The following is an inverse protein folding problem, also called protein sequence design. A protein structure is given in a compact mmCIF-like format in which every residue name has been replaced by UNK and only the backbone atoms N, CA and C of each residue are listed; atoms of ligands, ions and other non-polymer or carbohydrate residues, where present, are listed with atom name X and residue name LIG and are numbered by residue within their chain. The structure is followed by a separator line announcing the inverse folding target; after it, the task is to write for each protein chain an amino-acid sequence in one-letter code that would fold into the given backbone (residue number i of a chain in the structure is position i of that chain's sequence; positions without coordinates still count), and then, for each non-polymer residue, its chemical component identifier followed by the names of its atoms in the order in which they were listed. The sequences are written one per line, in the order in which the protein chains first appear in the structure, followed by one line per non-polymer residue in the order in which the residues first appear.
data_IF_157124519803
#
_entry.id   IF_157124519803
#
_cell.length_a   1.000
_cell.length_b   1.000
_cell.length_c   1.000
_cell.angle_alpha   90.00
_cell.angle_beta   90.00
_cell.angle_gamma   90.00
#
_symmetry.space_group_name_H-M   'P 1'
#
loop_
_entity.id
_entity.type
_entity.pdbx_description
1 polymer ?
#
# COMPACT_ATOMS: atom_id res chain seq x y z
N UNK A 1 19.72 -4.54 -34.21
CA UNK A 1 19.10 -3.86 -33.04
C UNK A 1 18.31 -4.88 -32.43
N UNK A 2 18.78 -6.08 -31.01
CA UNK A 2 18.17 -6.98 -30.52
C UNK A 2 18.98 -6.64 -29.57
N UNK A 3 18.79 -5.83 -28.51
CA UNK A 3 18.52 -6.19 -26.90
C UNK A 3 17.20 -6.41 -26.72
N UNK A 4 17.26 -8.10 -26.42
CA UNK A 4 16.15 -8.40 -25.83
C UNK A 4 16.33 -7.58 -23.96
N UNK A 5 15.24 -6.81 -23.95
CA UNK A 5 14.94 -6.18 -22.52
C UNK A 5 15.41 -7.92 -21.53
N UNK A 6 16.60 -7.89 -20.96
CA UNK A 6 16.57 -9.07 -19.79
C UNK A 6 15.45 -8.55 -18.82
N UNK A 7 14.74 -9.22 -18.09
CA UNK A 7 13.97 -9.32 -17.47
C UNK A 7 14.77 -9.39 -16.05
N UNK A 8 15.04 -8.18 -15.17
CA UNK A 8 15.77 -8.36 -13.95
C UNK A 8 14.51 -9.18 -12.74
N UNK A 9 15.63 -9.75 -11.72
CA UNK A 9 15.30 -10.68 -10.98
C UNK A 9 14.62 -9.47 -9.93
N UNK A 10 13.05 -10.05 -9.68
CA UNK A 10 12.37 -9.69 -9.03
C UNK A 10 11.68 -8.13 -9.59
N UNK A 11 11.71 -8.19 -10.75
CA UNK A 11 10.82 -6.68 -10.97
C UNK A 11 9.55 -6.53 -10.73
N UNK A 12 8.88 -7.24 -10.30
CA UNK A 12 7.52 -6.68 -9.54
C UNK A 12 7.95 -5.69 -8.20
N UNK A 13 8.94 -6.81 -7.37
CA UNK A 13 8.75 -6.04 -5.99
C UNK A 13 9.50 -4.78 -6.26
N UNK A 14 10.35 -4.62 -7.02
CA UNK A 14 11.17 -3.20 -7.50
C UNK A 14 9.88 -2.45 -7.88
N UNK A 15 9.60 -2.40 -8.81
CA UNK A 15 7.85 -1.45 -9.39
C UNK A 15 6.84 -1.77 -8.34
N UNK A 16 7.03 -2.40 -7.23
CA UNK A 16 5.89 -2.16 -6.08
C UNK A 16 6.67 -1.03 -4.72
N UNK A 17 7.78 -1.29 -4.82
CA UNK A 17 8.66 -0.10 -4.03
C UNK A 17 8.60 0.55 -4.70
N UNK A 18 9.12 0.98 -5.85
CA UNK A 18 8.70 2.30 -6.73
C UNK A 18 7.80 3.17 -6.48
N UNK A 19 6.39 2.33 -6.51
CA UNK A 19 4.92 2.86 -6.29
C UNK A 19 4.64 3.32 -5.04
N UNK A 20 5.28 2.30 -4.18
CA UNK A 20 5.54 2.81 -2.43
C UNK A 20 6.48 3.67 -2.12
N UNK A 21 7.59 4.67 -2.91
CA UNK A 21 8.66 5.01 -2.26
C UNK A 21 8.33 6.24 -1.47
N UNK A 22 7.35 6.77 -1.21
CA UNK A 22 6.45 7.70 -0.40
C UNK A 22 6.54 7.65 0.86
N UNK A 23 6.23 6.08 1.24
CA UNK A 23 5.77 5.35 2.56
C UNK A 23 7.46 4.90 3.10
N UNK A 24 8.71 5.29 2.47
CA UNK A 24 10.16 5.10 3.30
C UNK A 24 10.01 6.47 4.03
N UNK A 25 9.53 7.65 3.35
CA UNK A 25 9.76 8.95 4.26
C UNK A 25 9.00 9.31 5.03
N UNK A 26 7.96 8.71 5.90
CA UNK A 26 7.15 8.98 7.12
C UNK A 26 8.35 9.64 7.81
N UNK A 27 8.30 11.04 8.28
CA UNK A 27 9.59 11.53 9.48
C UNK A 27 8.58 11.49 10.90
N UNK A 28 9.08 10.61 11.61
CA UNK A 28 8.50 10.72 12.63
C UNK A 28 8.00 11.68 13.91
N UNK A 29 6.43 12.50 13.02
CA UNK A 29 5.99 13.39 13.68
C UNK A 29 6.33 14.16 14.90
N UNK A 30 5.97 13.22 15.59
CA UNK A 30 5.58 13.41 17.10
C UNK A 30 7.54 14.08 17.54
N UNK A 31 8.19 13.46 17.48
CA UNK A 31 9.56 13.49 18.00
C UNK A 31 10.42 14.40 17.34
N UNK A 32 10.51 14.76 15.98
CA UNK A 32 11.51 15.48 15.27
C UNK A 32 10.69 17.32 15.74
N UNK A 33 9.41 17.50 15.65
CA UNK A 33 8.72 18.84 15.55
C UNK A 33 8.62 19.76 16.66
N UNK A 34 8.17 18.70 17.87
CA UNK A 34 8.32 19.23 19.00
C UNK A 34 9.51 19.55 19.91
N UNK A 35 10.35 18.36 19.36
CA UNK A 35 11.99 19.21 20.11
C UNK A 35 12.18 20.47 19.07
N UNK A 36 12.28 20.35 18.03
CA UNK A 36 12.94 21.32 17.26
C UNK A 36 12.19 22.87 17.42
N UNK A 37 10.79 22.81 17.56
CA UNK A 37 9.83 23.45 18.06
C UNK A 37 10.25 24.59 19.41
N UNK A 38 10.58 23.92 20.64
CA UNK A 38 10.72 23.76 22.30
C UNK A 38 12.30 23.86 22.26
N UNK A 39 13.32 23.86 21.45
CA UNK A 39 14.41 24.24 21.69
C UNK A 39 14.73 25.90 21.25
N UNK A 40 13.87 25.88 19.56
CA UNK A 40 13.50 27.07 19.17
C UNK A 40 13.18 28.52 19.92
N UNK A 41 11.67 28.09 20.78
CA UNK A 41 11.38 28.76 21.33
C UNK A 41 12.12 29.20 22.73
N UNK A 42 12.51 28.51 23.41
CA UNK A 42 13.64 28.51 24.27
C UNK A 42 14.42 29.36 24.19
N UNK A 43 15.23 28.73 22.77
CA UNK A 43 16.57 29.72 22.84
C UNK A 43 15.89 31.22 22.56
N UNK A 44 15.14 31.45 21.47
CA UNK A 44 14.27 32.67 21.29
C UNK A 44 14.44 33.63 22.82
N UNK A 45 13.44 32.75 23.87
CA UNK A 45 13.19 33.87 24.73
C UNK A 45 14.59 33.87 25.58
N UNK A 46 15.34 33.02 25.46
CA UNK A 46 16.50 33.44 26.45
C UNK A 46 17.33 34.50 25.99
N UNK A 47 17.32 34.21 24.55
CA UNK A 47 18.31 35.79 23.72
C UNK A 47 17.28 36.77 24.06
N UNK A 48 15.91 37.18 24.20
CA UNK A 48 15.78 37.93 24.39
C UNK A 48 15.78 38.78 25.80
N UNK A 49 16.22 37.70 26.68
CA UNK A 49 16.58 38.17 28.03
C UNK A 49 17.60 38.63 28.44
N UNK A 50 18.70 38.01 27.90
CA UNK A 50 20.14 38.62 27.44
C UNK A 50 20.59 39.99 27.27
N UNK A 51 19.55 40.60 26.13
CA UNK A 51 19.61 41.45 25.35
C UNK A 51 19.24 42.71 26.75
N UNK A 52 18.31 42.33 27.38
CA UNK A 52 17.58 43.49 28.33
C UNK A 52 18.40 43.91 29.46
N UNK A 53 19.43 42.90 30.01
CA UNK A 53 20.13 42.53 31.47
C UNK A 53 21.66 42.92 31.65
N UNK A 54 22.07 43.10 30.42
CA UNK A 54 23.53 43.48 30.72
C UNK A 54 24.44 42.28 31.28
N UNK A 55 25.36 42.65 31.77
CA UNK A 55 26.48 41.35 31.42
C UNK A 55 26.24 41.21 32.96
N UNK A 56 25.97 41.80 34.15
CA UNK A 56 25.68 41.41 35.74
C UNK A 56 24.43 40.45 35.44
N UNK A 57 23.47 41.15 34.97
CA UNK A 57 22.00 40.41 34.61
C UNK A 57 22.09 38.87 34.08
N UNK A 58 23.07 38.72 33.40
CA UNK A 58 23.47 37.33 32.38
C UNK A 58 23.30 36.57 33.35
N UNK A 59 24.08 36.35 34.41
CA UNK A 59 24.59 35.10 35.30
C UNK A 59 23.22 34.72 36.27
N UNK A 60 22.58 35.70 36.36
CA UNK A 60 20.97 35.11 37.12
C UNK A 60 19.94 34.82 36.57
N UNK A 61 19.86 35.66 34.73
CA UNK A 61 18.85 34.93 34.14
C UNK A 61 19.31 33.65 33.54
N UNK A 62 20.67 33.48 33.25
CA UNK A 62 21.08 31.35 33.31
C UNK A 62 20.39 30.80 34.28
N UNK A 63 20.48 31.14 35.65
CA UNK A 63 20.69 30.01 36.60
C UNK A 63 19.11 30.36 37.10
N UNK A 64 18.59 31.48 36.93
CA UNK A 64 16.88 31.06 37.09
C UNK A 64 15.77 30.90 35.98
N UNK A 65 16.57 31.26 35.03
CA UNK A 65 15.30 31.32 33.61
C UNK A 65 16.32 29.98 32.50
N UNK A 66 17.26 30.08 32.57
CA UNK A 66 17.98 29.29 31.52
C UNK A 66 17.69 27.85 32.08
N UNK A 67 18.19 27.35 33.00
CA UNK A 67 18.64 26.00 33.67
C UNK A 67 16.56 25.45 34.01
N UNK A 68 15.58 26.40 34.07
CA UNK A 68 14.29 25.62 34.06
C UNK A 68 13.80 25.43 33.16
N UNK A 69 14.26 26.23 31.68
CA UNK A 69 13.68 25.99 30.51
C UNK A 69 14.31 25.18 30.05
N UNK A 70 15.82 24.81 29.90
CA UNK A 70 16.46 23.28 29.41
C UNK A 70 15.55 22.32 30.27
N UNK A 71 15.81 22.45 31.87
CA UNK A 71 14.73 21.09 32.55
C UNK A 71 13.25 21.21 31.70
N UNK A 72 12.40 22.02 31.73
CA UNK A 72 10.60 22.03 31.23
C UNK A 72 10.97 21.31 29.70
N UNK A 73 11.94 21.85 28.40
CA UNK A 73 12.44 21.74 27.55
C UNK A 73 12.35 20.18 26.97
N UNK A 74 13.31 19.41 28.08
CA UNK A 74 14.32 18.02 28.35
C UNK A 74 12.60 17.29 29.03
N UNK A 75 11.92 17.81 29.92
CA UNK A 75 10.69 17.05 30.20
C UNK A 75 9.49 17.28 29.14
N UNK A 76 9.80 18.24 28.60
CA UNK A 76 8.63 17.76 27.33
C UNK A 76 8.96 16.55 26.32
N UNK A 77 10.46 16.56 26.00
CA UNK A 77 10.72 15.77 25.10
C UNK A 77 10.80 14.29 25.41
N UNK A 78 11.03 13.87 27.06
CA UNK A 78 10.85 12.94 27.60
C UNK A 78 9.61 12.24 27.80
N UNK A 79 8.68 13.51 28.00
CA UNK A 79 6.95 12.99 28.61
C UNK A 79 6.61 12.03 26.85
N UNK A 80 7.16 13.39 25.96
CA UNK A 80 6.34 12.80 24.29
C UNK A 80 7.27 11.23 24.31
N UNK A 81 8.72 11.40 24.51
CA UNK A 81 9.40 10.10 23.97
C UNK A 81 8.98 8.90 24.80
N UNK A 82 8.35 8.72 25.90
CA UNK A 82 8.11 7.67 26.98
C UNK A 82 6.17 7.63 26.92
N UNK A 83 5.51 8.58 25.83
CA UNK A 83 4.36 8.67 25.60
C UNK A 83 4.01 6.77 25.22
N UNK A 84 3.09 6.18 26.08
CA UNK A 84 3.06 5.13 25.38
C UNK A 84 2.45 5.24 24.16
N UNK A 85 3.24 4.91 23.02
CA UNK A 85 2.73 5.03 21.35
C UNK A 85 1.87 3.86 21.46
N UNK A 86 0.56 4.29 20.96
CA UNK A 86 -0.57 3.33 20.44
C UNK A 86 -0.13 2.19 19.22
N UNK A 87 -0.62 1.33 19.81
CA UNK A 87 0.02 -0.06 19.38
C UNK A 87 -0.49 0.04 17.69
N UNK A 88 -1.09 0.88 17.28
CA UNK A 88 -1.89 1.13 15.68
C UNK A 88 -0.20 2.22 15.24
N UNK A 89 -0.04 3.23 16.48
CA UNK A 89 1.16 3.92 15.93
C UNK A 89 2.78 3.27 16.03
N UNK A 90 2.72 2.24 16.40
CA UNK A 90 4.04 1.63 16.73
C UNK A 90 3.69 0.58 15.36
N UNK A 91 3.15 -0.03 15.10
CA UNK A 91 3.17 -0.87 13.55
C UNK A 91 3.02 0.27 12.50
N UNK A 92 2.94 1.02 12.18
CA UNK A 92 3.27 2.08 11.24
C UNK A 92 4.31 2.38 10.97
N UNK A 93 4.99 2.71 12.14
CA UNK A 93 6.60 2.89 12.31
C UNK A 93 7.44 1.66 12.11
N UNK A 94 7.07 0.40 12.58
CA UNK A 94 8.12 -1.01 12.00
C UNK A 94 7.68 -1.03 10.59
N UNK A 95 6.34 -0.99 10.13
CA UNK A 95 6.28 -0.65 8.39
C UNK A 95 7.57 0.15 7.82
N UNK A 96 7.07 1.32 8.16
CA UNK A 96 8.10 2.38 7.30
C UNK A 96 9.43 2.27 7.37
N UNK A 97 10.41 1.17 8.59
CA UNK A 97 11.00 0.92 8.75
C UNK A 97 11.56 -0.13 7.86
N UNK A 98 10.69 -1.37 7.56
CA UNK A 98 10.85 -2.43 6.56
C UNK A 98 11.11 -1.54 5.40
N UNK A 99 9.69 -0.74 5.06
CA UNK A 99 9.79 -0.23 3.41
C UNK A 99 11.34 0.31 3.09
N UNK A 100 11.99 1.37 4.21
CA UNK A 100 12.87 1.97 4.00
C UNK A 100 14.37 1.44 3.60
N UNK A 101 14.64 0.19 4.84
CA UNK A 101 15.29 -0.48 4.60
C UNK A 101 14.99 -1.59 2.81
N UNK A 102 14.15 -2.11 2.57
CA UNK A 102 14.12 -2.83 1.33
C UNK A 102 14.02 -1.86 0.12
N UNK A 103 13.74 0.04 0.15
CA UNK A 103 14.11 0.74 -0.50
C UNK A 103 15.65 0.92 -0.80
N UNK A 104 16.09 0.76 0.12
CA UNK A 104 17.62 1.58 0.57
C UNK A 104 18.25 0.47 -0.44
N UNK A 105 17.93 -1.25 0.14
CA UNK A 105 18.85 -2.49 -0.62
C UNK A 105 18.25 -2.21 -2.31
N UNK A 106 16.87 -1.74 -2.75
CA UNK A 106 16.64 -1.78 -4.17
C UNK A 106 17.51 -0.63 -4.69
N UNK A 107 17.90 0.40 -4.09
CA UNK A 107 18.54 1.63 -4.55
C UNK A 107 19.98 1.63 -4.92
N UNK A 108 20.64 0.40 -4.03
CA UNK A 108 21.59 -0.50 -4.40
C UNK A 108 21.92 -1.89 -4.94
N UNK A 109 21.10 -1.98 -5.90
CA UNK A 109 20.12 -3.29 -6.53
C UNK A 109 20.72 -4.43 -6.21
N UNK A 110 20.97 -4.66 -4.20
CA UNK A 110 21.53 -5.51 -3.67
C UNK A 110 20.32 -6.03 -3.59
N UNK A 111 19.34 -6.21 -4.00
CA UNK A 111 17.89 -6.51 -3.70
C UNK A 111 18.20 -8.42 -3.60
N UNK A 112 18.55 -8.68 -4.71
CA UNK A 112 19.05 -10.25 -5.41
C UNK A 112 20.36 -10.48 -4.32
N UNK A 113 21.12 -9.92 -3.98
CA UNK A 113 22.42 -10.53 -2.62
C UNK A 113 21.55 -10.31 -1.27
N UNK A 114 20.76 -9.37 -0.92
CA UNK A 114 20.74 -9.32 0.55
C UNK A 114 19.49 -9.69 1.36
N UNK A 115 18.20 -10.00 0.16
CA UNK A 115 16.97 -11.11 1.05
C UNK A 115 17.25 -12.57 0.68
N UNK A 116 16.99 -13.25 1.55
CA UNK A 116 17.02 -14.49 1.19
C UNK A 116 15.79 -15.02 0.09
N UNK A 117 16.39 -15.74 -0.95
CA UNK A 117 16.15 -15.63 -2.66
C UNK A 117 14.27 -16.45 -1.91
N UNK A 118 13.85 -17.20 -1.22
CA UNK A 118 13.10 -17.66 -1.02
C UNK A 118 11.81 -16.82 -0.32
N UNK A 119 12.09 -16.39 0.28
CA UNK A 119 10.89 -14.75 1.11
C UNK A 119 10.97 -13.84 -0.54
N UNK A 120 12.03 -13.73 -0.65
CA UNK A 120 12.19 -12.29 -1.95
C UNK A 120 11.40 -13.23 -3.35
N UNK A 121 11.22 -14.13 -3.45
CA UNK A 121 10.00 -14.73 -4.96
C UNK A 121 8.54 -14.90 -4.18
N UNK A 122 8.39 -15.19 -3.20
CA UNK A 122 7.07 -14.98 -2.37
C UNK A 122 6.38 -13.41 -2.14
N UNK A 123 7.49 -12.57 -2.26
CA UNK A 123 7.28 -11.45 -2.23
C UNK A 123 7.19 -10.44 -3.44
N UNK A 124 8.14 -11.06 -4.62
CA UNK A 124 7.71 -10.60 -5.52
C UNK A 124 6.41 -11.43 -6.68
N UNK A 125 6.19 -12.52 -6.01
CA UNK A 125 4.81 -13.11 -6.04
C UNK A 125 3.55 -12.12 -5.47
N UNK A 126 3.77 -11.88 -4.60
CA UNK A 126 2.76 -11.06 -3.65
C UNK A 126 2.58 -9.86 -4.17
N UNK A 127 3.66 -9.12 -4.43
CA UNK A 127 4.10 -7.84 -5.48
C UNK A 127 3.20 -8.04 -6.64
N UNK A 128 3.43 -9.37 -7.64
CA UNK A 128 3.16 -9.23 -8.65
C UNK A 128 1.59 -9.13 -8.97
N UNK A 129 0.89 -9.73 -7.64
CA UNK A 129 -0.33 -9.96 -7.60
C UNK A 129 -0.92 -8.25 -7.51
N UNK A 130 -0.41 -7.81 -5.86
CA UNK A 130 -1.03 -6.77 -6.01
C UNK A 130 -0.80 -5.06 -7.21
N UNK A 131 0.47 -5.76 -8.00
CA UNK A 131 0.21 -4.64 -9.21
C UNK A 131 -0.90 -5.16 -10.13
N UNK A 132 -0.92 -6.48 -10.53
CA UNK A 132 -1.91 -7.09 -11.10
C UNK A 132 -3.41 -6.23 -10.73
N UNK A 133 -3.62 -6.47 -9.40
CA UNK A 133 -4.80 -5.88 -8.35
C UNK A 133 -4.84 -3.85 -9.27
N UNK A 134 -4.07 -3.35 -8.70
CA UNK A 134 -3.63 -2.10 -9.05
C UNK A 134 -3.95 -1.21 -10.72
N UNK A 135 -3.42 -2.68 -11.15
CA UNK A 135 -3.24 -1.83 -12.81
C UNK A 135 -4.80 -1.88 -13.35
N UNK A 136 -5.39 -3.25 -12.74
CA UNK A 136 -6.96 -3.23 -12.96
C UNK A 136 -7.99 -2.48 -12.72
N UNK A 137 -7.49 -1.89 -11.32
CA UNK A 137 -8.36 -0.67 -11.03
C UNK A 137 -7.96 0.62 -11.40
N UNK A 138 -6.68 0.23 -12.29
CA UNK A 138 -6.86 1.77 -12.93
C UNK A 138 -6.82 1.40 -14.39
N UNK A 139 -7.92 0.31 -14.67
CA UNK A 139 -8.55 0.37 -16.20
C UNK A 139 -9.58 1.03 -16.62
N UNK A 140 -9.69 1.19 -17.74
CA UNK A 140 -11.07 2.16 -18.27
C UNK A 140 -12.62 2.16 -17.68
N UNK A 141 -12.67 0.82 -17.42
CA UNK A 141 -13.92 0.38 -16.56
C UNK A 141 -14.20 1.38 -14.66
N UNK A 142 -12.70 1.15 -14.01
CA UNK A 142 -13.02 1.38 -12.91
C UNK A 142 -12.74 3.22 -12.43
N UNK A 143 -12.25 3.54 -14.04
CA UNK A 143 -12.16 5.21 -13.50
C UNK A 143 -12.74 5.98 -14.41
N UNK A 144 -13.78 5.48 -14.47
CA UNK A 144 -15.12 6.34 -15.03
C UNK A 144 -15.87 7.33 -13.91
N UNK A 145 -15.67 8.21 -14.82
CA UNK A 145 -16.49 9.34 -13.67
C UNK A 145 -17.77 8.67 -13.21
N UNK A 146 -18.93 8.18 -14.29
CA UNK A 146 -20.24 7.66 -13.91
C UNK A 146 -20.52 6.33 -13.41
N UNK A 147 -18.88 5.93 -12.46
CA UNK A 147 -18.60 4.85 -11.95
C UNK A 147 -19.91 4.56 -10.63
N UNK A 148 -21.09 3.76 -10.64
CA UNK A 148 -21.74 3.59 -9.88
C UNK A 148 -21.14 3.69 -8.21
N UNK A 149 -21.95 4.27 -7.24
CA UNK A 149 -21.31 4.32 -5.83
C UNK A 149 -20.74 2.90 -5.46
N UNK A 150 -21.72 2.10 -5.67
CA UNK A 150 -21.22 0.35 -4.90
C UNK A 150 -19.98 0.02 -5.77
N UNK A 151 -19.35 0.20 -6.89
CA UNK A 151 -18.54 -0.36 -7.60
C UNK A 151 -16.95 0.88 -7.12
N UNK A 152 -17.44 2.10 -6.72
CA UNK A 152 -16.72 2.85 -6.10
C UNK A 152 -16.04 2.45 -4.99
N UNK A 153 -17.41 1.73 -3.85
CA UNK A 153 -16.77 1.92 -3.14
C UNK A 153 -15.79 0.11 -2.66
N UNK A 154 -16.28 -1.07 -4.09
CA UNK A 154 -15.52 -1.90 -4.27
C UNK A 154 -14.15 -1.72 -4.43
N UNK A 155 -13.53 -0.76 -5.37
CA UNK A 155 -12.37 -0.09 -5.76
C UNK A 155 -11.48 0.41 -4.62
N UNK A 156 -11.86 1.16 -3.69
CA UNK A 156 -11.39 1.54 -2.97
C UNK A 156 -11.12 0.21 -1.61
N UNK A 157 -11.95 -0.15 -1.33
CA UNK A 157 -11.75 -1.16 -0.26
C UNK A 157 -10.55 -2.43 -1.23
N UNK A 158 -11.24 -2.75 -2.44
CA UNK A 158 -9.76 -3.55 -2.82
C UNK A 158 -8.44 -3.21 -3.02
N UNK A 159 -8.31 -1.76 -2.92
CA UNK A 159 -6.99 -1.02 -3.35
C UNK A 159 -6.49 -1.28 -1.54
N UNK A 160 -7.33 -0.79 -0.46
CA UNK A 160 -7.20 -0.87 0.76
C UNK A 160 -6.94 -2.03 1.73
N UNK A 161 -7.84 -2.95 1.17
CA UNK A 161 -6.78 -4.23 1.84
C UNK A 161 -6.17 -5.26 1.11
N UNK A 162 -5.57 -4.80 -0.31
CA UNK A 162 -4.44 -5.41 -1.38
C UNK A 162 -3.44 -4.51 -0.43
N UNK A 163 -3.34 -3.28 0.06
CA UNK A 163 -2.23 -2.32 0.71
C UNK A 163 -2.17 -3.25 1.93
N UNK A 164 -3.11 -3.71 2.40
CA UNK A 164 -3.04 -3.91 4.27
C UNK A 164 -1.95 -5.18 4.12
N UNK A 165 -3.09 -6.25 3.11
CA UNK A 165 -2.27 -7.73 3.19
C UNK A 165 -0.79 -7.76 2.75
N UNK A 166 0.18 -6.73 2.05
CA UNK A 166 1.09 -6.14 1.70
C UNK A 166 1.70 -5.71 2.75
N UNK A 167 1.65 -5.18 3.21
CA UNK A 167 1.96 -4.75 4.68
C UNK A 167 2.42 -5.88 6.01
N UNK A 168 1.04 -6.80 6.02
CA UNK A 168 0.76 -8.10 6.86
C UNK A 168 2.13 -8.92 6.23
N UNK A 169 2.09 -9.31 5.35
CA UNK A 169 3.20 -10.01 4.48
C UNK A 169 4.71 -9.45 4.80
N UNK A 170 5.11 -8.31 4.69
CA UNK A 170 6.46 -7.44 5.26
C UNK A 170 6.65 -7.54 6.73
N UNK A 171 5.79 -7.70 6.95
CA UNK A 171 5.63 -7.74 8.77
C UNK A 171 5.84 -9.14 9.49
N UNK A 172 5.41 -10.37 8.84
CA UNK A 172 5.70 -11.24 8.73
C UNK A 172 6.76 -11.75 8.67
N UNK A 173 7.16 -11.33 7.26
CA UNK A 173 8.72 -11.22 7.22
C UNK A 173 10.18 -10.92 7.67
N UNK A 174 9.83 -9.77 8.41
CA UNK A 174 10.39 -9.03 8.74
C UNK A 174 11.93 -9.26 9.74
N UNK A 175 11.65 -10.68 10.21
CA UNK A 175 12.45 -11.07 11.00
C UNK A 175 13.33 -12.07 10.21
N UNK A 176 13.27 -12.80 9.41
CA UNK A 176 13.69 -13.51 8.57
C UNK A 176 14.57 -12.93 6.30
N UNK A 177 13.54 -11.95 6.60
CA UNK A 177 14.33 -10.93 5.25
C UNK A 177 15.83 -10.77 4.78
N UNK A 178 16.91 -10.66 5.66
CA UNK A 178 17.81 -10.20 5.69
C UNK A 178 18.60 -11.97 6.00
N UNK A 179 19.69 -12.49 4.76
CA UNK A 179 20.70 -13.28 5.34
C UNK A 179 21.56 -13.41 6.54
N UNK A 180 21.03 -14.30 6.90
CA UNK A 180 22.65 -13.67 8.66
C UNK A 180 23.89 -14.22 7.92
N UNK A 181 24.63 -12.87 7.70
CA UNK A 181 26.28 -13.11 7.36
C UNK A 181 26.81 -14.41 7.86
N UNK A 182 26.39 -15.66 6.77
CA UNK A 182 27.74 -16.41 6.70
C UNK A 182 29.04 -16.44 5.61
N UNK A 183 29.96 -15.45 6.35
CA UNK A 183 31.23 -15.41 5.94
C UNK A 183 31.53 -16.17 4.80
N UNK A 184 31.16 -14.90 3.87
CA UNK A 184 31.72 -14.91 2.11
C UNK A 184 32.65 -15.92 2.01
N UNK A 185 32.82 -16.87 1.61
CA UNK A 185 33.90 -18.00 0.89
C UNK A 185 34.11 -17.96 -0.85
N UNK A 186 34.66 -17.84 -0.84
CA UNK A 186 35.89 -16.96 -2.27
C UNK A 186 34.92 -17.99 -3.55
N UNK A 187 34.90 -19.40 -3.02
CA UNK A 187 34.39 -20.26 -4.10
C UNK A 187 32.80 -20.34 -4.09
N UNK A 188 32.63 -19.84 -3.70
CA UNK A 188 30.94 -19.82 -3.81
C UNK A 188 30.62 -18.64 -4.72
N UNK A 189 31.11 -17.40 -4.72
CA UNK A 189 31.80 -16.44 -5.82
C UNK A 189 31.59 -16.90 -7.11
N UNK A 190 32.90 -18.01 -7.38
CA UNK A 190 33.32 -18.68 -8.58
C UNK A 190 32.04 -19.49 -8.95
N UNK A 191 31.34 -20.50 -8.22
CA UNK A 191 30.50 -21.24 -8.73
C UNK A 191 29.22 -20.62 -8.87
N UNK A 192 28.81 -19.53 -8.40
CA UNK A 192 27.76 -18.87 -8.88
C UNK A 192 27.14 -18.08 -10.07
N UNK A 193 28.94 -17.20 -10.41
CA UNK A 193 29.50 -17.42 -11.86
C UNK A 193 29.39 -18.17 -12.97
N UNK A 194 29.51 -19.62 -12.13
CA UNK A 194 29.43 -20.65 -13.57
C UNK A 194 28.37 -20.62 -13.82
N UNK A 195 26.91 -20.88 -12.92
CA UNK A 195 25.50 -20.74 -12.35
C UNK A 195 24.92 -20.19 -13.19
N UNK A 196 25.24 -18.41 -13.13
CA UNK A 196 24.94 -17.38 -14.13
C UNK A 196 25.06 -17.33 -15.15
N UNK A 197 26.43 -17.81 -15.96
CA UNK A 197 26.60 -17.83 -17.36
C UNK A 197 26.05 -19.32 -17.74
N UNK A 198 25.29 -20.32 -17.07
CA UNK A 198 24.64 -21.54 -17.84
C UNK A 198 23.09 -21.21 -17.14
N UNK A 199 22.48 -21.05 -16.75
CA UNK A 199 21.10 -21.12 -15.95
C UNK A 199 19.83 -20.35 -17.10
N UNK A 200 19.09 -21.27 -17.39
CA UNK A 200 17.66 -21.57 -18.13
C UNK A 200 16.95 -20.44 -17.02
N UNK A 201 15.83 -20.23 -17.60
CA UNK A 201 14.79 -19.52 -17.10
C UNK A 201 14.39 -20.19 -16.03
N UNK A 202 14.25 -19.69 -14.35
CA UNK A 202 13.48 -20.78 -13.50
C UNK A 202 12.25 -21.31 -13.91
N UNK A 203 11.93 -22.31 -13.81
CA UNK A 203 10.72 -22.98 -13.96
C UNK A 203 9.90 -22.37 -12.88
N UNK A 204 8.46 -22.48 -13.30
CA UNK A 204 7.42 -21.43 -12.43
C UNK A 204 7.34 -22.19 -10.96
N UNK A 205 7.36 -21.77 -9.92
CA UNK A 205 6.97 -21.93 -8.05
C UNK A 205 7.83 -22.69 -7.72
N UNK A 206 8.50 -22.32 -6.79
CA UNK A 206 8.42 -22.79 -5.34
C UNK A 206 8.73 -22.29 -4.25
N UNK A 207 6.58 -21.75 -4.32
CA UNK A 207 6.13 -21.96 -2.55
C UNK A 207 5.88 -23.22 -2.28
N UNK A 208 5.99 -24.56 -3.00
CA UNK A 208 5.65 -25.96 -2.42
C UNK A 208 6.88 -26.42 -1.28
N UNK A 209 7.84 -25.17 -1.11
CA UNK A 209 9.22 -25.84 -0.27
C UNK A 209 9.31 -25.01 0.90
N UNK A 210 8.79 -23.76 1.38
CA UNK A 210 8.40 -23.02 2.50
C UNK A 210 8.03 -23.64 3.62
N UNK A 211 8.76 -23.53 4.31
CA UNK A 211 8.60 -23.93 6.13
C UNK A 211 7.61 -23.45 6.20
N UNK A 212 6.61 -24.27 7.12
CA UNK A 212 5.60 -24.02 7.85
C UNK A 212 5.24 -22.30 8.77
N UNK A 213 5.85 -22.01 8.74
CA UNK A 213 6.00 -20.67 9.85
C UNK A 213 5.77 -19.52 8.66
N UNK A 214 5.65 -19.84 7.19
CA UNK A 214 5.49 -19.10 6.03
C UNK A 214 4.03 -18.88 5.85
N UNK A 215 2.92 -20.07 5.99
CA UNK A 215 1.78 -20.59 6.02
C UNK A 215 1.51 -19.41 5.90
N UNK A 216 1.34 -18.27 6.69
CA UNK A 216 0.26 -17.04 6.80
C UNK A 216 0.80 -16.25 5.87
N UNK A 217 1.77 -16.06 5.13
CA UNK A 217 2.06 -15.29 4.36
C UNK A 217 1.83 -15.88 2.90
N UNK A 218 1.73 -17.30 2.54
CA UNK A 218 1.54 -18.05 1.65
C UNK A 218 -0.06 -18.02 1.20
N UNK A 219 -0.82 -17.92 2.55
CA UNK A 219 -2.39 -17.63 2.51
C UNK A 219 -2.61 -16.54 1.98
N UNK A 220 -1.63 -15.22 2.55
CA UNK A 220 -2.07 -13.77 1.64
C UNK A 220 -1.55 -13.48 0.45
N UNK A 221 -0.56 -14.50 -0.04
CA UNK A 221 -0.76 -14.50 -1.68
C UNK A 221 -1.58 -15.10 -2.29
N UNK A 222 -2.12 -16.31 -1.70
CA UNK A 222 -3.18 -16.91 -2.60
C UNK A 222 -4.51 -15.87 -2.66
N UNK A 223 -4.53 -15.00 -1.17
CA UNK A 223 -5.97 -14.09 -1.39
C UNK A 223 -6.17 -12.86 -2.46
N UNK A 224 -4.58 -12.46 -2.28
CA UNK A 224 -4.23 -11.68 -3.49
C UNK A 224 -4.65 -11.81 -4.86
N UNK A 225 -4.25 -13.33 -5.01
CA UNK A 225 -4.22 -13.77 -6.14
C UNK A 225 -5.49 -14.01 -6.61
N UNK A 226 -6.28 -14.65 -5.75
CA UNK A 226 -7.78 -14.51 -5.82
C UNK A 226 -8.64 -13.18 -5.97
N UNK A 227 -8.13 -11.91 -5.58
CA UNK A 227 -8.73 -10.86 -5.49
C UNK A 227 -8.63 -10.24 -6.92
N UNK A 228 -7.29 -10.39 -6.89
CA UNK A 228 -6.87 -10.10 -8.48
C UNK A 228 -7.91 -10.67 -10.04
N UNK A 229 -7.74 -11.78 -9.24
CA UNK A 229 -8.63 -12.46 -10.71
C UNK A 229 -10.09 -11.93 -10.81
N UNK A 230 -10.63 -11.92 -9.43
CA UNK A 230 -12.74 -11.20 -9.27
C UNK A 230 -12.26 -9.75 -9.68
N UNK A 231 -11.60 -9.12 -9.80
CA UNK A 231 -11.70 -7.46 -9.86
C UNK A 231 -10.89 -7.74 -11.26
N UNK A 232 -10.62 -8.60 -12.38
CA UNK A 232 -10.21 -8.66 -13.49
C UNK A 232 -11.84 -9.36 -14.27
N UNK A 233 -12.00 -10.01 -13.70
CA UNK A 233 -13.48 -10.71 -13.96
C UNK A 233 -14.41 -9.75 -13.95
N UNK A 234 -14.37 -8.54 -12.73
CA UNK A 234 -15.44 -8.04 -12.81
C UNK A 234 -16.00 -6.73 -13.80
N UNK A 235 -14.78 -6.28 -14.04
CA UNK A 235 -14.31 -5.34 -14.87
C UNK A 235 -14.60 -5.91 -16.58
N UNK A 236 -14.51 -7.46 -16.89
CA UNK A 236 -14.99 -7.79 -18.15
C UNK A 236 -16.18 -7.77 -18.26
N UNK A 237 -17.20 -8.61 -17.12
CA UNK A 237 -18.28 -9.12 -17.18
C UNK A 237 -19.10 -7.92 -17.32
N UNK A 238 -18.97 -6.63 -16.91
CA UNK A 238 -19.62 -5.41 -17.27
C UNK A 238 -19.32 -5.08 -18.25
N UNK A 239 -18.07 -4.90 -18.93
CA UNK A 239 -17.80 -4.29 -20.37
C UNK A 239 -18.76 -5.31 -21.44
N UNK A 240 -18.75 -6.28 -21.20
CA UNK A 240 -19.59 -7.18 -21.57
C UNK A 240 -21.16 -6.96 -22.07
N UNK A 241 -21.45 -6.72 -20.91
CA UNK A 241 -22.87 -6.15 -20.60
C UNK A 241 -23.11 -4.46 -21.14
N UNK A 242 -22.52 -3.97 -21.34
CA UNK A 242 -22.75 -2.60 -22.00
C UNK A 242 -22.54 -2.72 -23.46
N UNK A 243 -21.40 -3.84 -24.02
CA UNK A 243 -21.39 -4.14 -25.00
C UNK A 243 -23.16 -4.78 -25.92
N UNK A 244 -23.26 -5.66 -24.77
CA UNK A 244 -24.57 -6.23 -25.16
C UNK A 244 -26.16 -5.31 -25.41
N UNK A 245 -25.52 -4.52 -24.04
CA UNK A 245 -26.79 -3.70 -23.84
C UNK A 245 -26.59 -2.39 -25.55
N UNK A 246 -25.44 -2.36 -25.80
CA UNK A 246 -25.26 -1.17 -26.93
C UNK A 246 -26.17 -1.84 -28.49
N UNK A 247 -25.37 -3.31 -28.63
CA UNK A 247 -26.01 -3.73 -29.32
C UNK A 247 -27.68 -4.34 -29.10
N UNK A 248 -27.81 -4.54 -28.24
CA UNK A 248 -29.27 -5.35 -28.26
C UNK A 248 -30.34 -4.42 -27.45
N UNK A 249 -30.00 -2.34 -27.16
CA UNK A 249 -31.02 -2.05 -26.31
C UNK A 249 -32.33 -1.83 -27.04
N UNK A 250 -32.26 -1.77 -28.38
CA UNK A 250 -33.29 -1.98 -28.35
C UNK A 250 -34.57 -2.95 -28.37
N UNK A 251 -34.18 -3.80 -27.99
CA UNK A 251 -34.91 -5.17 -27.46
C UNK A 251 -35.80 -4.94 -26.26
N UNK A 252 -34.90 -4.33 -25.42
CA UNK A 252 -35.34 -3.48 -24.03
C UNK A 252 -36.61 -2.46 -23.53
N UNK A 253 -35.98 -1.88 -24.87
CA UNK A 253 -36.98 -0.30 -25.08
C UNK A 253 -38.20 -0.85 -25.77
N UNK A 254 -37.87 -2.19 -26.43
CA UNK A 254 -39.44 -2.40 -26.79
C UNK A 254 -40.29 -3.35 -25.74
N UNK A 255 -39.63 -4.55 -25.21
CA UNK A 255 -40.26 -4.99 -24.01
C UNK A 255 -40.59 -3.74 -22.75
N UNK A 256 -39.98 -2.58 -22.81
CA UNK A 256 -40.90 -1.66 -21.74
C UNK A 256 -41.94 -0.87 -22.65
N UNK A 257 -41.79 -0.23 -23.98
CA UNK A 257 -43.00 0.12 -24.60
C UNK A 257 -44.31 -0.97 -24.62
N UNK A 258 -44.27 -2.78 -24.75
CA UNK A 258 -45.26 -3.43 -24.73
C UNK A 258 -45.03 -3.64 -23.23
N UNK A 259 -44.60 -3.49 -22.10
CA UNK A 259 -44.81 -3.15 -20.74
C UNK A 259 -45.75 -1.76 -20.83
N UNK A 260 -45.69 -1.01 -20.99
CA UNK A 260 -46.31 0.21 -20.47
C UNK A 260 -47.52 0.21 -21.49
N UNK A 261 -47.77 -0.28 -23.14
CA UNK A 261 -49.01 -0.73 -23.64
C UNK A 261 -49.58 -1.78 -23.62
N UNK A 262 -49.50 -2.48 -22.15
CA UNK A 262 -50.49 -3.48 -21.54
C UNK A 262 -50.99 -3.04 -20.44
N UNK A 263 -50.16 -2.21 -19.48
CA UNK A 263 -50.24 -1.08 -18.31
C UNK A 263 -51.24 -0.42 -18.82
N UNK A 264 -51.13 0.11 -20.09
CA UNK A 264 -52.62 1.28 -20.17
C UNK A 264 -53.70 0.35 -20.59
N UNK A 265 -53.73 -0.55 -21.87
CA UNK A 265 -54.76 -1.01 -21.78
C UNK A 265 -56.06 -2.02 -20.71
N UNK A 266 -54.75 -2.42 -19.38
CA UNK A 266 -55.27 -2.94 -18.37
C UNK A 266 -56.05 -1.99 -17.56
N UNK A 267 -55.23 -0.51 -17.91
CA UNK A 267 -56.48 0.61 -16.83
C UNK A 267 -57.65 0.96 -17.99
N UNK A 268 -57.85 0.74 -18.80
CA UNK A 268 -58.60 1.27 -19.68
C UNK A 268 -60.01 0.23 -20.03
N UNK A 269 -58.98 -1.34 -19.73
CA UNK A 269 -60.58 -2.26 -18.97
C UNK A 269 -61.40 -2.14 -17.99
N UNK A 270 -60.14 -1.35 -17.35
CA UNK A 270 -61.25 -1.40 -15.49
C UNK A 270 -61.57 -0.21 -15.77
N UNK A 271 -61.26 0.55 -16.48
CA UNK A 271 -62.34 2.34 -16.30
C UNK A 271 -63.63 1.93 -17.63
N UNK A 272 -63.33 0.54 -18.49
CA UNK A 272 -64.97 0.18 -19.17
C UNK A 272 -65.58 -0.76 -18.08
N UNK A 273 -65.08 -1.19 -17.71
CA UNK A 273 -65.88 -1.83 -16.19
C UNK A 273 -66.41 -0.95 -15.39
N UNK A 274 -65.84 -0.02 -14.75
CA UNK A 274 -66.71 0.86 -13.79
C UNK A 274 -67.09 1.55 -14.08
N UNK A 275 -67.19 1.85 -15.79
CA UNK A 275 -68.30 2.79 -16.24
C UNK A 275 -69.85 2.13 -16.62
N UNK A 276 -69.61 0.21 -16.97
CA UNK A 276 -70.75 -0.26 -17.22
C UNK A 276 -71.09 -0.66 -15.74
N UNK A 277 -70.66 -0.68 -14.36
CA UNK A 277 -71.03 -0.86 -13.25
C UNK A 277 -71.85 0.38 -12.78
N UNK A 278 -71.78 1.01 -13.02
CA UNK A 278 -72.59 2.69 -12.19
C UNK A 278 -73.91 3.08 -13.08
N UNK A 279 -73.94 2.16 -13.92
CA UNK A 279 -75.53 2.56 -14.84
C UNK A 279 -76.24 1.44 -14.43
#
# INVERSE_FOLDING_TARGET
MLFSKRKKRYENLAEFLERNAGRSHTPNPGAGVVAVSSLLLSGALYFALLRFLGPIGSMLATAFVGLPLIGISLHLILREAFRPKDARSQRIQEMARIYRLLWVTHKQNRLTKDLDPTLAELLDECARHWLRIHRALGGPFWTQETLPVHWKGVRDRAIEASSLAMDDVLLILESHLYKRETKTNWQDVVNEFVEDLLDQPPKRSPTAHLPPEYDPAREVAERLKLLAAEVEQAAKEVLREEAFDEVFGGSKALEACLSELKSIREAETELDGELRVSE
#
